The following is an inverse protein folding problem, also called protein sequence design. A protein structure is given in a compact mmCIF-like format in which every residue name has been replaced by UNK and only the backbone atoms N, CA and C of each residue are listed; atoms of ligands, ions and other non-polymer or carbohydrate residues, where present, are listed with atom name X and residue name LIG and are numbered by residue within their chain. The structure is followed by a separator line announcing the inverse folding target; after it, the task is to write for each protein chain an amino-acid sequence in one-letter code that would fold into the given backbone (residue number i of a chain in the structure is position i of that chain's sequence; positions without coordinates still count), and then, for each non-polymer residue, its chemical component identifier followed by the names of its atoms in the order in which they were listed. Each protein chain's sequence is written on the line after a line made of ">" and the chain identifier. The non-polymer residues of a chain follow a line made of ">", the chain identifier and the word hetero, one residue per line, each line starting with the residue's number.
data_IF_836471602283
#
_entry.id   IF_836471602283
#
_cell.length_a   1.000
_cell.length_b   1.000
_cell.length_c   1.000
_cell.angle_alpha   90.00
_cell.angle_beta   90.00
_cell.angle_gamma   90.00
#
_symmetry.space_group_name_H-M   'P 1'
#
loop_
_entity.id
_entity.type
_entity.pdbx_description
1 polymer ?
#
# COMPACT_ATOMS: atom_id res chain seq x y z
N UNK A 1 35.31 -15.27 7.08
CA UNK A 1 34.17 -14.44 6.96
C UNK A 1 34.30 -13.56 6.32
N UNK A 2 35.02 -12.54 5.64
CA UNK A 2 34.74 -11.43 5.19
C UNK A 2 34.81 -11.31 3.77
N UNK A 3 35.52 -12.72 2.82
CA UNK A 3 35.52 -12.91 1.63
C UNK A 3 33.47 -12.89 1.28
N UNK A 4 33.39 -13.77 1.89
CA UNK A 4 31.89 -14.40 1.79
C UNK A 4 30.74 -13.60 1.86
N UNK A 5 30.80 -12.61 2.67
CA UNK A 5 30.18 -11.33 2.82
C UNK A 5 30.00 -10.08 1.65
N UNK A 6 31.29 -10.04 0.95
CA UNK A 6 31.51 -9.26 -0.09
C UNK A 6 31.40 -9.66 -1.72
N UNK A 7 31.53 -11.39 -1.32
CA UNK A 7 31.02 -12.02 -2.85
C UNK A 7 29.23 -11.98 -2.73
N UNK A 8 28.32 -11.99 -1.58
CA UNK A 8 26.94 -11.72 -1.82
C UNK A 8 26.73 -10.72 -2.22
N UNK A 9 27.16 -9.74 -1.20
CA UNK A 9 26.94 -8.25 -1.81
C UNK A 9 27.19 -7.90 -3.65
N UNK A 10 28.36 -8.16 -3.96
CA UNK A 10 28.39 -8.16 -5.07
C UNK A 10 27.62 -8.99 -6.28
N UNK A 11 27.41 -9.85 -5.60
CA UNK A 11 26.33 -11.51 -6.67
C UNK A 11 25.02 -10.60 -6.56
N UNK A 12 24.19 -9.44 -5.66
CA UNK A 12 22.94 -8.72 -5.61
C UNK A 12 23.04 -7.42 -6.22
N UNK A 13 24.25 -7.25 -6.03
CA UNK A 13 24.41 -6.13 -7.23
C UNK A 13 24.50 -6.02 -8.42
N UNK A 14 25.28 -6.74 -9.03
CA UNK A 14 25.52 -7.09 -10.24
C UNK A 14 24.25 -8.50 -10.91
N UNK A 15 23.33 -8.44 -10.03
CA UNK A 15 22.22 -9.27 -10.41
C UNK A 15 21.15 -8.89 -11.32
N UNK A 16 21.01 -9.00 -12.67
CA UNK A 16 20.21 -8.72 -13.63
C UNK A 16 19.40 -8.10 -12.99
N UNK A 17 17.73 -8.57 -12.28
CA UNK A 17 16.66 -7.94 -12.10
C UNK A 17 17.14 -6.67 -11.25
N UNK A 18 17.99 -7.13 -10.10
CA UNK A 18 18.16 -5.70 -9.41
C UNK A 18 19.19 -4.42 -10.28
N UNK A 19 20.32 -4.59 -11.00
CA UNK A 19 20.56 -3.84 -12.11
C UNK A 19 19.39 -3.56 -12.91
N UNK A 20 18.65 -3.66 -13.61
CA UNK A 20 17.42 -3.06 -13.96
C UNK A 20 16.58 -2.08 -13.58
N UNK A 21 16.71 -2.93 -12.24
CA UNK A 21 15.64 -2.09 -11.66
C UNK A 21 16.17 -0.68 -10.68
N UNK A 22 17.43 -1.08 -10.86
CA UNK A 22 18.16 0.47 -10.59
C UNK A 22 18.55 1.68 -11.65
N UNK A 23 18.06 1.40 -12.72
CA UNK A 23 18.55 2.22 -14.08
C UNK A 23 16.97 2.21 -15.14
N UNK A 24 16.03 2.18 -14.60
CA UNK A 24 14.74 1.66 -15.10
C UNK A 24 14.31 3.32 -14.46
N UNK A 25 14.67 3.96 -13.58
CA UNK A 25 13.78 4.90 -13.22
C UNK A 25 13.04 5.32 -12.50
N UNK A 26 12.15 3.68 -11.92
CA UNK A 26 11.29 3.25 -11.37
C UNK A 26 11.66 3.12 -9.65
N UNK A 27 10.95 3.47 -8.79
CA UNK A 27 10.85 3.18 -6.96
C UNK A 27 11.47 2.04 -6.67
N UNK A 28 11.70 1.19 -7.17
CA UNK A 28 11.95 0.05 -6.35
C UNK A 28 13.30 -0.35 -5.78
N UNK A 29 14.15 0.43 -6.75
CA UNK A 29 15.85 0.51 -6.40
C UNK A 29 15.46 1.26 -5.23
N UNK A 30 15.16 2.53 -4.93
CA UNK A 30 15.31 3.59 -3.79
C UNK A 30 14.79 2.48 -2.88
N UNK A 31 13.21 2.57 -2.82
CA UNK A 31 12.49 1.51 -1.97
C UNK A 31 13.66 0.45 -1.48
N UNK A 32 14.14 -0.51 -1.98
CA UNK A 32 15.20 -1.55 -1.73
C UNK A 32 16.59 -0.77 -1.04
N UNK A 33 16.88 -0.02 -1.38
CA UNK A 33 18.07 1.02 -0.44
C UNK A 33 17.12 1.30 1.04
N UNK A 34 15.48 1.96 1.06
CA UNK A 34 15.44 2.65 2.10
C UNK A 34 15.22 1.05 3.51
N UNK A 35 14.57 0.19 2.70
CA UNK A 35 14.60 -1.14 3.12
C UNK A 35 15.75 -1.35 3.64
N UNK A 36 17.09 -1.83 3.12
CA UNK A 36 18.13 -2.02 3.51
C UNK A 36 18.88 -1.79 4.70
N UNK A 37 18.42 0.33 4.32
CA UNK A 37 19.06 1.02 5.82
C UNK A 37 18.38 0.92 6.81
N UNK A 38 16.79 0.65 7.04
CA UNK A 38 15.73 0.16 8.54
C UNK A 38 16.69 -1.03 8.56
N UNK A 39 16.58 -2.34 7.82
CA UNK A 39 17.58 -3.40 8.39
C UNK A 39 18.93 -2.91 8.97
N UNK A 40 19.48 -2.27 8.17
CA UNK A 40 21.12 -1.65 9.41
C UNK A 40 20.73 -1.18 10.54
N UNK A 41 19.63 -0.17 10.36
CA UNK A 41 19.25 0.81 11.53
C UNK A 41 18.98 -0.40 12.61
N UNK A 42 17.96 -1.31 12.41
CA UNK A 42 17.63 -2.13 13.94
C UNK A 42 18.90 -2.98 14.07
N UNK A 43 19.42 -3.58 13.47
CA UNK A 43 20.28 -4.19 13.77
C UNK A 43 21.46 -3.43 15.12
N UNK A 44 22.07 -1.94 14.61
CA UNK A 44 22.48 -1.39 14.97
C UNK A 44 22.08 -0.45 16.51
N UNK A 45 20.55 -0.95 16.22
CA UNK A 45 19.46 -0.68 17.85
C UNK A 45 19.87 -1.98 18.59
N UNK A 46 19.45 -3.01 18.20
CA UNK A 46 20.22 -4.24 18.55
C UNK A 46 21.02 -4.12 19.70
N UNK A 47 22.77 -3.76 19.03
CA UNK A 47 23.53 -3.79 19.73
C UNK A 47 24.15 -2.81 20.68
N UNK A 48 22.83 -1.66 20.51
CA UNK A 48 22.59 -0.78 21.86
C UNK A 48 21.55 -0.42 22.68
N UNK A 49 20.88 -1.19 22.49
CA UNK A 49 19.83 -1.27 23.39
C UNK A 49 19.42 -1.18 24.38
N UNK A 50 20.69 -1.77 25.22
CA UNK A 50 20.26 -1.20 26.89
C UNK A 50 21.25 0.35 26.70
N UNK A 51 21.57 0.71 26.19
CA UNK A 51 21.85 2.30 26.72
C UNK A 51 20.75 3.34 25.93
N UNK A 52 21.10 4.38 26.92
CA UNK A 52 19.95 5.45 26.54
C UNK A 52 19.88 6.35 24.93
N UNK A 53 21.32 6.10 24.70
CA UNK A 53 22.25 6.58 23.41
C UNK A 53 20.80 5.48 22.26
N UNK A 54 20.81 4.16 22.18
CA UNK A 54 20.19 3.06 21.56
C UNK A 54 18.68 3.77 21.03
N UNK A 55 17.64 4.47 21.98
CA UNK A 55 16.76 4.88 21.48
C UNK A 55 16.44 6.14 19.97
N UNK A 56 17.86 6.35 19.68
CA UNK A 56 18.08 7.45 18.33
C UNK A 56 17.99 6.19 17.43
N UNK A 57 18.20 5.12 17.26
CA UNK A 57 18.20 4.41 16.14
C UNK A 57 17.00 3.79 15.49
N UNK A 58 15.81 4.20 17.05
CA UNK A 58 13.99 3.58 16.44
C UNK A 58 13.56 4.98 15.85
N UNK A 59 13.77 5.83 16.36
CA UNK A 59 13.66 7.54 16.34
C UNK A 59 14.12 8.00 14.63
N UNK A 60 15.17 7.58 14.53
CA UNK A 60 15.78 7.38 13.14
C UNK A 60 14.97 6.40 11.91
N UNK A 61 14.54 5.59 12.43
CA UNK A 61 14.00 4.58 11.44
C UNK A 61 12.41 4.87 11.62
N UNK A 62 11.81 5.15 12.20
CA UNK A 62 10.40 6.48 12.14
C UNK A 62 10.00 7.19 10.95
N UNK A 63 11.68 8.12 10.96
CA UNK A 63 11.87 9.40 10.31
C UNK A 63 12.25 8.95 8.74
N UNK A 64 12.92 7.15 8.61
CA UNK A 64 13.34 6.79 7.51
C UNK A 64 11.81 6.00 6.52
N UNK A 65 11.20 5.54 7.79
CA UNK A 65 9.70 4.96 7.33
C UNK A 65 8.49 6.19 6.64
N UNK A 66 8.70 7.40 7.27
CA UNK A 66 7.58 8.63 7.02
C UNK A 66 8.35 8.91 5.72
N UNK A 67 9.76 9.07 5.36
CA UNK A 67 10.09 9.26 4.11
C UNK A 67 9.70 8.46 2.86
N UNK A 68 9.76 7.18 3.02
CA UNK A 68 9.67 6.12 2.52
C UNK A 68 8.29 5.91 2.07
N UNK A 69 6.90 6.15 3.13
CA UNK A 69 6.01 6.53 2.40
C UNK A 69 5.88 7.49 1.17
N UNK A 70 6.28 8.42 1.03
CA UNK A 70 6.49 9.42 -0.18
C UNK A 70 6.96 8.55 -1.17
N UNK A 71 7.86 7.39 -1.47
CA UNK A 71 8.44 6.84 -2.33
C UNK A 71 7.96 5.35 -2.38
N UNK A 72 7.68 4.28 -1.63
CA UNK A 72 6.60 3.45 -1.73
C UNK A 72 6.15 2.99 -0.47
N UNK A 73 5.38 2.09 -0.16
CA UNK A 73 4.53 1.84 1.06
C UNK A 73 5.32 0.56 1.09
N UNK A 74 5.77 0.06 0.14
CA UNK A 74 6.30 -1.75 0.64
C UNK A 74 7.51 -1.34 1.71
N UNK A 75 8.01 -0.54 2.05
CA UNK A 75 8.88 -0.42 3.79
C UNK A 75 7.90 -0.63 4.67
N UNK A 76 6.64 -0.45 4.75
CA UNK A 76 5.84 -0.41 5.83
C UNK A 76 5.89 -1.68 6.26
N UNK A 77 6.19 -3.02 5.28
CA UNK A 77 6.49 -4.27 5.89
C UNK A 77 7.68 -4.59 6.16
N UNK A 78 8.39 -3.52 6.22
CA UNK A 78 9.99 -3.88 7.92
C UNK A 78 9.21 -4.04 8.87
N UNK A 79 8.24 -3.37 9.29
CA UNK A 79 7.41 -3.12 11.01
C UNK A 79 7.28 -4.49 11.88
N UNK A 80 7.13 -5.72 10.52
CA UNK A 80 7.32 -6.91 11.68
C UNK A 80 8.25 -7.25 11.94
N UNK A 81 8.94 -7.39 10.81
CA UNK A 81 10.19 -7.71 11.46
C UNK A 81 10.95 -6.73 12.22
N UNK A 82 11.27 -5.36 12.79
CA UNK A 82 11.47 -4.80 13.40
C UNK A 82 10.72 -4.89 14.46
N UNK A 83 9.48 -5.09 15.14
CA UNK A 83 8.52 -5.38 16.13
C UNK A 83 8.87 -6.55 16.95
N UNK A 84 9.34 -7.59 15.98
CA UNK A 84 9.86 -9.32 16.28
C UNK A 84 11.41 -8.68 16.48
N UNK A 85 12.35 -8.13 15.92
CA UNK A 85 13.80 -7.90 16.78
C UNK A 85 13.37 -7.23 18.49
N UNK A 86 12.80 -6.40 18.40
CA UNK A 86 12.44 -5.51 19.57
C UNK A 86 12.02 -6.61 20.88
N UNK A 87 10.88 -7.54 20.32
CA UNK A 87 10.38 -8.52 21.43
C UNK A 87 11.39 -9.45 21.39
N UNK A 88 12.26 -10.09 20.76
CA UNK A 88 13.55 -10.93 20.89
C UNK A 88 14.53 -9.89 21.62
N UNK A 89 14.68 -8.73 21.71
CA UNK A 89 15.97 -8.46 22.63
C UNK A 89 15.46 -7.99 23.79
N UNK A 90 13.81 -7.06 23.97
CA UNK A 90 13.44 -7.00 25.31
C UNK A 90 13.16 -8.18 26.24
N UNK A 91 12.59 -9.20 25.75
CA UNK A 91 12.21 -10.49 26.28
C UNK A 91 12.94 -11.01 26.28
N UNK A 92 13.73 -11.80 27.51
CA UNK A 92 14.91 -13.01 27.57
C UNK A 92 14.20 -14.59 27.47
N UNK A 93 12.88 -14.32 27.71
CA UNK A 93 11.82 -15.80 27.61
C UNK A 93 11.02 -15.86 26.50
N UNK A 94 11.42 -16.29 25.49
CA UNK A 94 9.94 -16.15 24.25
C UNK A 94 9.19 -17.29 24.11
N UNK A 95 7.84 -16.88 24.43
CA UNK A 95 6.64 -17.38 24.14
C UNK A 95 6.03 -17.31 22.52
N UNK A 96 5.34 -18.46 22.67
CA UNK A 96 4.53 -18.38 21.04
C UNK A 96 3.54 -17.18 21.26
N UNK A 97 3.16 -17.17 22.09
CA UNK A 97 2.09 -15.96 22.54
C UNK A 97 2.62 -14.56 22.34
N UNK A 98 3.75 -14.57 22.74
CA UNK A 98 4.45 -12.99 22.65
C UNK A 98 4.75 -12.79 21.26
N UNK A 99 5.90 -14.35 20.37
CA UNK A 99 5.48 -13.74 18.92
C UNK A 99 4.08 -13.38 18.50
N UNK A 100 2.98 -14.09 18.55
CA UNK A 100 2.15 -13.61 17.87
C UNK A 100 1.42 -12.79 18.40
N UNK A 101 1.78 -12.15 19.87
CA UNK A 101 1.38 -10.58 20.23
C UNK A 101 2.34 -9.67 18.99
N UNK A 102 3.21 -10.00 19.19
CA UNK A 102 4.12 -9.18 18.27
C UNK A 102 3.93 -9.08 16.55
N UNK A 103 3.25 -9.95 16.31
CA UNK A 103 2.79 -10.07 14.80
C UNK A 103 1.76 -9.00 14.81
N UNK A 104 0.44 -9.65 15.56
CA UNK A 104 -0.61 -8.84 15.98
C UNK A 104 -0.34 -7.26 16.03
N UNK A 105 0.34 -6.84 16.82
CA UNK A 105 0.73 -5.95 17.03
C UNK A 105 1.22 -4.86 15.58
N UNK A 106 2.09 -5.46 15.42
CA UNK A 106 2.91 -5.18 13.27
C UNK A 106 1.74 -4.87 12.53
N UNK A 107 0.64 -5.86 12.61
CA UNK A 107 -0.53 -5.40 12.05
C UNK A 107 -1.14 -4.57 12.14
N UNK A 108 -1.62 -4.26 13.53
CA UNK A 108 -2.27 -2.65 13.65
C UNK A 108 -1.58 -1.72 13.61
N UNK A 109 -0.27 -1.37 14.25
CA UNK A 109 0.42 -0.45 13.51
C UNK A 109 0.67 -0.56 11.81
N UNK A 110 0.88 -1.21 11.15
CA UNK A 110 0.33 -0.63 10.02
C UNK A 110 -1.08 -0.66 9.38
N UNK A 111 -1.90 -1.10 10.09
CA UNK A 111 -3.41 -0.57 9.34
C UNK A 111 -3.65 1.26 10.12
N UNK A 112 -3.11 1.21 11.02
CA UNK A 112 -3.04 2.49 12.08
C UNK A 112 -2.14 3.77 11.13
N UNK A 113 -1.19 2.93 10.45
CA UNK A 113 -0.77 4.21 9.19
C UNK A 113 -1.42 3.69 8.10
N UNK A 114 -1.67 3.28 7.49
CA UNK A 114 -2.43 3.07 5.88
C UNK A 114 -3.60 3.51 6.06
N UNK A 115 -4.57 3.61 7.27
CA UNK A 115 -5.68 3.72 7.27
C UNK A 115 -6.24 4.88 8.01
N UNK A 116 -5.84 5.21 8.82
CA UNK A 116 -5.83 6.36 9.98
C UNK A 116 -4.56 7.42 9.68
N UNK A 117 -3.72 7.13 9.96
CA UNK A 117 -2.66 8.26 9.75
C UNK A 117 -2.24 8.96 8.70
N UNK A 118 -2.28 8.02 6.87
CA UNK A 118 -1.94 8.92 6.20
C UNK A 118 -2.98 9.60 5.67
N UNK A 119 -5.03 9.05 5.27
CA UNK A 119 -5.57 9.45 5.22
C UNK A 119 -6.10 10.84 6.48
N UNK A 120 -5.75 10.54 7.06
CA UNK A 120 -6.46 11.54 8.46
C UNK A 120 -5.69 12.28 8.42
N UNK A 121 -4.17 13.04 8.31
CA UNK A 121 -3.87 13.85 7.76
C UNK A 121 -3.67 14.42 6.79
N UNK A 122 -4.46 14.17 5.32
CA UNK A 122 -5.22 14.53 4.42
C UNK A 122 -6.54 15.35 4.76
N UNK A 123 -7.41 14.27 5.43
CA UNK A 123 -8.71 14.66 5.90
C UNK A 123 -8.48 16.14 6.68
N UNK A 124 -8.13 15.57 7.99
CA UNK A 124 -7.71 17.24 8.86
C UNK A 124 -7.36 18.36 8.39
N UNK A 125 -5.83 17.86 7.44
CA UNK A 125 -5.11 19.16 6.94
C UNK A 125 -6.37 20.20 5.41
N UNK A 126 -7.58 19.09 5.22
CA UNK A 126 -8.65 19.51 4.34
C UNK A 126 -9.24 20.09 5.14
N UNK A 127 -9.70 19.78 6.15
CA UNK A 127 -10.94 20.80 7.24
C UNK A 127 -10.39 22.21 7.54
N UNK A 128 -8.63 22.20 8.18
CA UNK A 128 -8.08 23.70 8.49
C UNK A 128 -8.03 24.48 7.18
N UNK A 129 -8.08 23.79 5.97
CA UNK A 129 -7.69 24.55 4.48
C UNK A 129 -9.26 25.29 4.11
N UNK A 130 -10.50 24.15 4.58
CA UNK A 130 -11.53 24.79 4.12
C UNK A 130 -12.14 26.10 5.19
N UNK A 131 -11.55 25.90 6.43
CA UNK A 131 -12.09 26.52 7.47
C UNK A 131 -10.73 28.12 7.12
N UNK A 132 -9.69 28.18 7.08
CA UNK A 132 -8.77 29.00 7.09
C UNK A 132 -9.04 29.94 5.86
N UNK A 133 -9.24 29.13 4.67
CA UNK A 133 -9.71 29.81 3.37
C UNK A 133 -10.75 30.38 2.97
N UNK A 134 -11.68 29.48 2.97
CA UNK A 134 -13.05 29.61 3.25
C UNK A 134 -13.78 30.91 3.86
N UNK A 135 -13.74 30.75 5.30
CA UNK A 135 -14.41 31.70 6.58
C UNK A 135 -13.29 32.88 6.73
N UNK A 136 -11.92 32.07 7.31
CA UNK A 136 -11.11 33.64 7.26
C UNK A 136 -10.55 34.77 6.37
N UNK A 137 -10.59 33.78 4.92
CA UNK A 137 -10.53 34.86 3.89
C UNK A 137 -8.93 34.80 3.47
N UNK A 138 -8.29 33.61 3.80
CA UNK A 138 -6.93 33.58 3.75
C UNK A 138 -6.64 33.15 2.50
N UNK A 139 -4.81 33.29 2.35
CA UNK A 139 -4.30 32.43 0.78
C UNK A 139 -4.58 31.01 0.42
N UNK A 140 -5.02 30.49 -0.41
CA UNK A 140 -5.12 29.37 -0.42
C UNK A 140 -3.78 28.15 0.22
N UNK A 141 -3.75 27.16 0.20
CA UNK A 141 -2.62 26.42 1.35
C UNK A 141 -2.42 26.84 2.72
N UNK A 142 -3.23 28.31 2.93
CA UNK A 142 -2.50 28.79 4.38
C UNK A 142 -2.82 27.61 5.62
N UNK A 143 -4.51 27.04 5.53
CA UNK A 143 -5.02 26.25 6.63
C UNK A 143 -4.24 25.03 6.47
N UNK A 144 -3.54 24.44 5.27
CA UNK A 144 -2.59 23.11 5.63
C UNK A 144 -1.50 23.68 6.48
N UNK A 145 -0.60 24.73 6.06
CA UNK A 145 0.28 25.61 6.86
C UNK A 145 0.54 25.53 8.49
N UNK A 146 -0.47 26.04 8.76
CA UNK A 146 -1.07 26.20 9.87
C UNK A 146 -1.32 24.87 10.63
N UNK A 147 -2.43 23.86 10.06
CA UNK A 147 -2.26 23.31 10.50
C UNK A 147 -0.84 21.60 10.90
N UNK A 148 0.14 21.70 9.75
CA UNK A 148 1.23 21.25 10.18
C UNK A 148 2.10 21.90 10.88
N UNK A 149 2.11 23.12 11.29
CA UNK A 149 2.81 23.91 11.97
C UNK A 149 2.28 23.50 13.87
N UNK A 150 0.66 23.06 13.65
CA UNK A 150 0.19 22.79 14.91
C UNK A 150 0.02 21.42 15.05
N UNK A 151 0.32 20.77 14.25
CA UNK A 151 0.67 19.43 14.74
C UNK A 151 2.09 19.59 14.99
N UNK A 152 3.24 20.13 14.72
CA UNK A 152 4.77 20.17 15.44
C UNK A 152 4.63 20.51 16.29
N UNK A 153 3.99 21.76 15.95
CA UNK A 153 3.55 22.54 17.93
C UNK A 153 3.56 21.36 18.80
N UNK A 154 2.51 20.54 18.31
CA UNK A 154 1.67 19.95 19.89
C UNK A 154 2.63 18.63 20.32
N UNK A 155 3.29 18.01 19.11
CA UNK A 155 4.27 16.62 19.44
C UNK A 155 5.14 16.93 20.21
N UNK A 156 5.59 18.45 19.83
CA UNK A 156 6.96 19.03 20.76
C UNK A 156 6.80 19.28 21.68
N UNK A 157 5.07 20.05 21.75
CA UNK A 157 4.84 20.87 23.31
C UNK A 157 4.87 18.66 24.30
N UNK A 158 3.86 17.77 23.78
CA UNK A 158 3.86 16.61 24.43
C UNK A 158 5.34 16.07 24.86
N UNK A 159 6.19 15.97 23.76
CA UNK A 159 7.54 15.52 24.30
C UNK A 159 8.36 15.78 25.59
N UNK A 160 7.94 17.22 25.28
CA UNK A 160 8.61 18.48 26.71
C UNK A 160 7.48 17.65 28.09
N UNK A 161 6.66 17.44 27.87
CA UNK A 161 5.64 17.61 28.84
C UNK A 161 5.54 16.03 29.47
N UNK A 162 5.87 14.78 28.19
CA UNK A 162 5.66 13.65 28.87
C UNK A 162 6.98 12.84 29.34
N UNK A 163 7.84 12.77 30.15
CA UNK A 163 8.80 12.19 30.18
C UNK A 163 9.43 10.85 30.64
N UNK A 164 8.27 10.05 30.44
CA UNK A 164 8.53 8.52 30.77
C UNK A 164 8.80 8.26 29.00
N UNK A 165 10.37 7.17 29.42
CA UNK A 165 10.80 6.97 28.50
C UNK A 165 10.17 6.53 26.98
N UNK A 166 9.17 5.09 27.34
CA UNK A 166 8.59 4.88 26.54
C UNK A 166 7.49 5.84 25.50
N UNK A 167 6.36 6.69 26.45
CA UNK A 167 5.98 7.24 25.79
C UNK A 167 6.79 8.15 25.17
N UNK A 168 7.77 8.90 25.78
CA UNK A 168 8.63 10.33 25.28
C UNK A 168 9.40 9.20 23.69
N UNK A 169 10.30 8.30 23.99
CA UNK A 169 10.30 7.80 22.61
C UNK A 169 9.38 7.63 21.45
N UNK A 170 8.53 7.06 21.85
CA UNK A 170 7.05 6.71 20.89
C UNK A 170 6.62 8.27 20.43
N UNK A 171 6.27 9.21 21.08
CA UNK A 171 6.37 10.87 20.38
C UNK A 171 7.67 11.16 19.83
N UNK A 172 8.56 10.89 20.25
CA UNK A 172 9.38 11.10 18.86
C UNK A 172 9.47 10.67 18.06
N UNK A 173 9.37 9.05 17.97
CA UNK A 173 9.05 8.58 16.28
C UNK A 173 7.85 9.02 15.51
N UNK A 174 6.50 9.41 16.42
CA UNK A 174 5.73 10.05 15.39
C UNK A 174 6.05 11.12 15.29
N UNK A 175 6.89 12.37 16.14
CA UNK A 175 6.95 13.32 15.35
C UNK A 175 8.17 13.17 13.88
N UNK A 176 9.19 12.36 14.05
CA UNK A 176 10.12 12.13 13.02
C UNK A 176 9.01 11.06 12.23
N UNK A 177 8.48 10.52 12.03
CA UNK A 177 7.81 10.43 10.76
C UNK A 177 7.05 11.07 10.70
N UNK A 178 6.42 12.01 10.90
CA UNK A 178 5.44 12.99 10.27
C UNK A 178 6.45 13.88 9.71
N UNK A 179 7.86 14.02 9.87
CA UNK A 179 8.47 15.16 8.92
C UNK A 179 9.09 14.45 7.78
N UNK A 180 9.16 12.91 8.28
CA UNK A 180 9.17 12.11 6.59
C UNK A 180 8.34 12.35 5.92
N UNK A 181 6.75 12.18 6.20
CA UNK A 181 5.65 12.11 5.61
C UNK A 181 5.74 13.44 4.91
N UNK A 182 5.90 14.48 5.24
CA UNK A 182 5.86 16.31 4.66
C UNK A 182 6.39 15.97 3.47
N UNK A 183 7.15 15.38 3.11
CA UNK A 183 7.71 15.04 1.78
C UNK A 183 6.99 14.87 0.67
N UNK A 184 5.70 14.57 1.31
CA UNK A 184 4.37 14.60 0.29
C UNK A 184 3.84 16.35 -0.33
N UNK A 185 4.25 17.19 0.95
CA UNK A 185 3.89 18.75 0.19
C UNK A 185 5.63 18.84 -1.13
N UNK A 186 6.22 18.18 -1.40
CA UNK A 186 6.77 18.50 -2.63
C UNK A 186 5.65 18.03 -3.97
N UNK A 187 4.88 16.95 -3.54
CA UNK A 187 4.20 16.61 -4.73
C UNK A 187 3.06 18.01 -4.87
N UNK A 188 2.49 18.33 -4.09
CA UNK A 188 1.71 19.91 -4.09
C UNK A 188 2.30 21.18 -4.65
N UNK A 189 4.18 21.44 -3.93
CA UNK A 189 4.57 22.44 -4.78
C UNK A 189 5.36 22.08 -6.04
N UNK A 190 5.15 21.19 -6.68
CA UNK A 190 5.48 20.74 -7.88
C UNK A 190 4.24 20.90 -9.29
N UNK A 191 3.05 20.24 -8.32
CA UNK A 191 1.86 20.19 -9.61
C UNK A 191 1.47 22.07 -9.38
N UNK A 192 1.88 22.70 -8.25
CA UNK A 192 1.55 24.09 -8.28
C UNK A 192 2.63 25.08 -9.20
N UNK A 193 3.95 24.12 -9.57
CA UNK A 193 5.16 24.88 -10.62
C UNK A 193 4.63 24.55 -12.23
N UNK A 194 3.41 23.83 -12.42
CA UNK A 194 2.87 23.51 -13.97
C UNK A 194 4.12 23.01 -14.53
N UNK A 195 4.54 22.20 -14.10
CA UNK A 195 5.72 21.05 -14.75
C UNK A 195 5.19 19.97 -16.16
N UNK A 196 5.75 20.07 -17.10
CA UNK A 196 5.43 19.54 -18.35
C UNK A 196 4.30 18.27 -18.01
N UNK A 197 5.08 17.49 -16.96
CA UNK A 197 3.99 16.11 -16.44
C UNK A 197 3.28 15.84 -15.66
N UNK A 198 2.24 16.63 -15.21
CA UNK A 198 1.71 16.79 -13.62
C UNK A 198 0.07 16.13 -14.15
N UNK A 199 0.63 14.48 -14.07
CA UNK A 199 -0.71 13.81 -13.76
C UNK A 199 -1.29 13.57 -12.46
N UNK A 200 -2.71 13.20 -12.62
CA UNK A 200 -3.39 13.88 -12.04
C UNK A 200 -3.64 14.99 -11.25
N UNK A 201 -2.96 16.10 -11.26
CA UNK A 201 -2.55 17.40 -11.29
C UNK A 201 -3.07 17.48 -9.59
N UNK A 202 -2.70 16.71 -8.63
CA UNK A 202 -2.58 17.34 -6.93
C UNK A 202 -1.92 18.62 -6.55
N UNK A 203 -2.94 19.25 -6.98
CA UNK A 203 -2.38 21.02 -6.75
C UNK A 203 -3.14 21.74 -5.30
N UNK A 204 -3.82 20.46 -4.54
CA UNK A 204 -4.78 20.83 -3.38
C UNK A 204 -4.71 19.83 -2.71
N UNK A 205 -5.02 19.99 -1.67
CA UNK A 205 -5.07 19.12 -0.24
C UNK A 205 -5.94 18.34 -0.87
N UNK A 206 -6.99 18.57 -1.16
CA UNK A 206 -8.33 17.61 -1.61
C UNK A 206 -7.72 17.11 -3.03
N UNK A 207 -6.81 17.47 -4.40
CA UNK A 207 -6.70 16.36 -5.19
C UNK A 207 -5.32 15.40 -4.86
N UNK A 208 -4.66 16.41 -3.84
CA UNK A 208 -4.07 15.03 -3.47
C UNK A 208 -4.29 14.08 -2.58
N UNK A 209 -5.21 14.13 -1.56
CA UNK A 209 -6.37 13.40 -1.31
C UNK A 209 -6.81 11.99 -1.88
N UNK A 210 -7.45 12.76 -3.10
CA UNK A 210 -7.60 12.04 -4.55
C UNK A 210 -6.90 11.08 -4.99
N UNK A 211 -5.52 11.74 -5.15
CA UNK A 211 -4.70 10.59 -5.71
C UNK A 211 -3.75 10.02 -4.64
N UNK A 212 -3.49 9.99 -3.55
CA UNK A 212 -3.25 9.08 -2.68
C UNK A 212 -4.28 7.89 -1.88
N UNK A 213 -5.36 8.15 -2.35
CA UNK A 213 -6.25 7.45 -2.18
C UNK A 213 -6.44 6.35 -3.53
N UNK A 214 -5.57 6.74 -4.42
CA UNK A 214 -5.75 6.38 -6.07
C UNK A 214 -7.57 6.28 -6.59
N UNK A 215 -8.02 7.40 -6.29
CA UNK A 215 -9.42 7.09 -6.58
C UNK A 215 -9.72 7.05 -7.93
N UNK A 216 -8.56 7.44 -9.00
CA UNK A 216 -8.65 7.11 -10.34
C UNK A 216 -8.44 5.90 -11.12
N UNK A 217 -8.19 4.74 -10.13
CA UNK A 217 -8.31 3.03 -10.17
C UNK A 217 -9.53 2.82 -9.73
N UNK A 218 -10.18 1.83 -9.74
CA UNK A 218 -11.53 0.95 -9.96
C UNK A 218 -11.49 0.34 -8.64
N UNK A 219 -12.18 0.84 -7.69
CA UNK A 219 -11.86 0.15 -6.17
C UNK A 219 -12.62 -1.24 -6.32
N UNK A 220 -12.01 -2.37 -6.15
CA UNK A 220 -12.37 -3.31 -5.79
C UNK A 220 -13.13 -3.71 -4.01
N UNK A 221 -14.58 -3.74 -4.05
CA UNK A 221 -14.81 -4.23 -3.30
C UNK A 221 -14.63 -5.54 -2.18
N UNK A 222 -14.14 -5.13 -1.07
CA UNK A 222 -13.74 -5.71 -0.20
C UNK A 222 -14.19 -6.64 0.85
N UNK A 223 -14.97 -6.57 1.17
CA UNK A 223 -16.00 -6.95 2.60
C UNK A 223 -17.56 -7.35 1.67
N UNK A 224 -18.53 -5.98 1.44
CA UNK A 224 -19.67 -6.30 0.58
C UNK A 224 -19.66 -5.94 -0.50
N UNK A 225 -20.04 -6.12 -1.55
CA UNK A 225 -20.52 -4.91 -2.84
C UNK A 225 -20.74 -6.13 -4.09
N UNK A 226 -20.77 -5.18 -5.27
CA UNK A 226 -21.49 -6.05 -6.75
C UNK A 226 -20.51 -7.10 -6.87
N UNK A 227 -20.89 -8.11 -7.78
CA UNK A 227 -20.30 -9.16 -8.60
C UNK A 227 -20.44 -8.80 -10.01
N UNK A 228 -19.97 -9.30 -10.65
CA UNK A 228 -19.84 -9.12 -12.02
C UNK A 228 -21.22 -9.23 -13.18
N UNK A 229 -22.35 -10.08 -12.15
CA UNK A 229 -23.65 -9.51 -12.72
C UNK A 229 -24.23 -9.14 -11.79
N UNK A 230 -24.15 -8.00 -11.38
CA UNK A 230 -24.98 -7.14 -10.83
C UNK A 230 -25.29 -5.99 -11.69
N UNK A 231 -26.91 -5.65 -11.20
CA UNK A 231 -26.99 -4.56 -11.94
C UNK A 231 -27.30 -3.28 -11.71
N UNK A 232 -26.81 -2.12 -11.61
CA UNK A 232 -27.61 -1.01 -11.35
C UNK A 232 -28.98 -1.04 -11.01
N UNK A 233 -28.82 -0.49 -9.63
CA UNK A 233 -30.46 -0.20 -9.43
C UNK A 233 -30.91 1.00 -10.05
N UNK A 234 -32.13 1.26 -10.82
CA UNK A 234 -33.16 2.43 -10.85
C UNK A 234 -34.24 3.05 -10.59
N UNK A 235 -34.27 3.90 -10.40
CA UNK A 235 -35.18 4.84 -9.27
C UNK A 235 -36.05 5.50 -10.71
N UNK A 236 -37.72 5.68 -10.70
CA UNK A 236 -38.66 6.55 -11.51
C UNK A 236 -37.95 8.02 -11.37
N UNK A 237 -37.86 8.67 -12.06
CA UNK A 237 -37.92 9.82 -12.16
C UNK A 237 -38.79 10.62 -12.99
N UNK A 238 -39.86 10.75 -13.22
CA UNK A 238 -40.76 11.35 -14.13
C UNK A 238 -41.08 10.56 -15.23
N UNK A 239 -41.09 10.60 -16.45
CA UNK A 239 -40.94 9.46 -17.31
C UNK A 239 -40.02 8.72 -17.87
N UNK A 240 -39.02 8.79 -17.06
CA UNK A 240 -37.45 7.71 -17.21
C UNK A 240 -36.92 7.89 -15.71
N UNK A 241 -36.68 6.22 -16.27
CA UNK A 241 -35.77 5.84 -15.11
C UNK A 241 -34.01 6.37 -15.18
N UNK A 242 -33.40 6.64 -13.55
CA UNK A 242 -32.19 7.25 -13.44
C UNK A 242 -32.10 6.14 -12.61
N UNK A 243 -30.20 5.67 -12.98
CA UNK A 243 -29.38 4.74 -12.21
C UNK A 243 -29.23 5.62 -10.35
N UNK A 244 -29.99 4.86 -9.66
CA UNK A 244 -29.92 5.07 -7.93
C UNK A 244 -27.80 5.06 -7.83
N UNK A 245 -28.07 6.65 -7.71
CA UNK A 245 -26.44 7.03 -6.67
C UNK A 245 -26.52 7.06 -5.43
N UNK A 246 -25.90 7.46 -4.78
CA UNK A 246 -25.68 7.80 -3.22
C UNK A 246 -24.80 8.65 -2.98
N UNK A 247 -25.12 9.70 -2.45
CA UNK A 247 -23.96 11.04 -2.42
C UNK A 247 -22.78 10.81 -1.68
N UNK A 248 -21.57 10.72 -2.16
CA UNK A 248 -20.40 10.54 -1.39
C UNK A 248 -20.06 11.79 -1.26
N UNK A 249 -18.59 11.50 -1.29
CA UNK A 249 -17.86 12.94 -0.69
C UNK A 249 -17.88 14.35 -1.40
N UNK A 250 -17.90 15.70 -0.74
CA UNK A 250 -17.89 16.54 -2.00
C UNK A 250 -16.43 16.94 -3.08
N UNK A 251 -16.60 17.53 -3.85
CA UNK A 251 -15.10 17.85 -4.87
C UNK A 251 -15.21 19.10 -4.83
N UNK A 252 -14.26 19.32 -3.96
CA UNK A 252 -13.57 20.88 -4.05
C UNK A 252 -12.75 21.12 -4.89
N UNK A 253 -13.03 22.77 -5.58
CA UNK A 253 -12.16 23.32 -6.52
C UNK A 253 -11.71 24.59 -6.07
N UNK A 254 -10.43 25.08 -6.36
CA UNK A 254 -10.48 26.56 -5.87
C UNK A 254 -10.82 27.18 -7.05
N UNK A 255 -12.04 28.92 -6.64
CA UNK A 255 -12.39 29.78 -7.13
C UNK A 255 -11.16 30.40 -7.30
N UNK A 256 -10.25 30.88 -8.14
CA UNK A 256 -9.12 32.41 -8.04
C UNK A 256 -9.57 33.62 -7.90
N UNK A 257 -11.16 33.80 -8.59
CA UNK A 257 -11.73 34.63 -8.55
C UNK A 257 -12.14 35.40 -6.99
N UNK A 258 -12.91 34.34 -6.84
CA UNK A 258 -13.55 35.08 -5.36
C UNK A 258 -12.61 34.33 -3.51
N UNK A 259 -11.18 33.88 -4.02
CA UNK A 259 -10.28 33.45 -3.24
C UNK A 259 -10.92 32.53 -2.13
N UNK A 260 -11.61 30.99 -2.56
CA UNK A 260 -12.80 30.39 -1.45
C UNK A 260 -12.53 29.18 -2.74
N UNK A 261 -12.68 27.92 -1.64
CA UNK A 261 -13.37 26.28 -2.49
C UNK A 261 -14.69 26.74 -2.42
N UNK A 262 -14.76 25.99 -3.47
CA UNK A 262 -16.35 25.84 -3.51
C UNK A 262 -16.25 24.13 -4.34
N UNK A 263 -17.45 23.54 -3.58
CA UNK A 263 -17.90 22.47 -4.17
C UNK A 263 -18.27 22.41 -5.88
N UNK A 264 -17.88 21.81 -6.87
CA UNK A 264 -18.01 21.40 -8.03
C UNK A 264 -19.32 20.36 -7.94
N UNK A 265 -18.75 19.56 -7.24
CA UNK A 265 -20.17 18.01 -7.23
C UNK A 265 -20.10 17.41 -6.31
N UNK A 266 -20.26 16.83 -6.61
CA UNK A 266 -20.16 15.00 -5.16
C UNK A 266 -20.32 14.10 -5.76
N UNK A 267 -19.40 13.15 -5.15
CA UNK A 267 -18.89 11.92 -5.78
C UNK A 267 -20.33 11.14 -5.89
N UNK A 268 -20.61 9.93 -6.78
CA UNK A 268 -21.61 9.59 -6.88
C UNK A 268 -21.58 7.98 -6.77
N UNK A 269 -21.60 7.20 -5.94
CA UNK A 269 -21.66 5.47 -5.73
C UNK A 269 -22.75 5.12 -5.90
N UNK A 270 -22.72 4.46 -7.20
CA UNK A 270 -23.69 3.31 -8.09
C UNK A 270 -24.10 2.57 -7.06
N UNK A 271 -25.65 2.34 -6.45
CA UNK A 271 -26.01 1.18 -5.86
C UNK A 271 -25.96 0.03 -6.98
N UNK A 272 -26.02 -1.22 -6.46
CA UNK A 272 -26.23 -2.03 -7.57
C UNK A 272 -26.85 -3.55 -6.60
N UNK A 273 -27.70 -4.12 -7.53
CA UNK A 273 -28.38 -5.60 -6.98
C UNK A 273 -27.76 -6.25 -7.21
N UNK A 274 -27.85 -7.20 -5.85
CA UNK A 274 -26.99 -9.02 -5.86
C UNK A 274 -25.84 -8.27 -5.70
N UNK A 275 -25.82 -8.05 -4.28
CA UNK A 275 -24.64 -7.70 -3.85
C UNK A 275 -24.20 -9.08 -3.04
N UNK A 276 -23.05 -9.72 -2.63
CA UNK A 276 -22.10 -10.31 -2.19
C UNK A 276 -21.70 -10.03 -1.26
N UNK A 277 -21.22 -10.86 0.14
CA UNK A 277 -20.05 -10.82 0.80
C UNK A 277 -18.74 -11.48 0.13
N UNK A 278 -17.98 -10.58 0.74
CA UNK A 278 -16.12 -10.64 0.35
C UNK A 278 -16.27 -11.26 -1.31
N UNK A 279 -16.79 -10.08 -2.12
CA UNK A 279 -16.71 -10.51 -3.78
C UNK A 279 -15.31 -10.29 -4.51
N UNK A 280 -15.29 -11.68 -4.77
CA UNK A 280 -13.80 -11.65 -5.83
C UNK A 280 -14.21 -11.82 -6.91
N UNK A 281 -15.04 -11.48 -7.38
CA UNK A 281 -15.62 -12.03 -8.46
C UNK A 281 -16.63 -10.65 -9.29
N UNK A 282 -16.00 -9.43 -9.16
CA UNK A 282 -16.69 -8.21 -9.00
C UNK A 282 -16.38 -7.77 -10.46
N UNK A 283 -15.34 -7.59 -10.98
CA UNK A 283 -15.42 -6.69 -12.22
C UNK A 283 -16.34 -7.90 -13.81
N UNK A 284 -17.00 -6.67 -14.67
CA UNK A 284 -18.13 -7.15 -15.48
C UNK A 284 -17.05 -7.98 -16.66
N UNK A 285 -16.16 -7.13 -17.10
CA UNK A 285 -15.25 -7.34 -18.38
C UNK A 285 -13.62 -8.46 -17.42
N UNK A 286 -13.91 -8.96 -16.32
CA UNK A 286 -13.23 -10.32 -16.45
C UNK A 286 -14.39 -11.52 -16.02
N UNK A 287 -15.22 -11.76 -16.35
CA UNK A 287 -16.58 -12.62 -15.86
C UNK A 287 -15.79 -13.95 -16.54
N UNK A 288 -15.48 -13.89 -17.82
CA UNK A 288 -15.29 -15.55 -19.15
C UNK A 288 -13.99 -15.57 -17.82
N UNK A 289 -12.52 -15.36 -17.19
CA UNK A 289 -11.91 -15.54 -16.74
C UNK A 289 -12.10 -15.86 -15.49
N UNK A 290 -13.38 -15.49 -14.54
CA UNK A 290 -13.67 -15.61 -13.26
C UNK A 290 -14.32 -17.22 -13.73
N UNK A 291 -14.95 -17.55 -14.40
CA UNK A 291 -15.99 -18.65 -14.50
C UNK A 291 -14.80 -19.90 -15.18
N UNK A 292 -13.93 -19.58 -16.00
CA UNK A 292 -13.27 -20.89 -16.24
C UNK A 292 -12.43 -21.12 -14.81
N UNK A 293 -11.96 -20.24 -13.87
CA UNK A 293 -10.85 -20.33 -12.77
C UNK A 293 -12.31 -21.07 -11.80
N UNK A 294 -13.48 -20.77 -11.50
CA UNK A 294 -14.32 -21.01 -10.45
C UNK A 294 -15.29 -22.57 -10.86
N UNK A 295 -15.40 -22.45 -12.56
CA UNK A 295 -16.24 -23.99 -12.82
C UNK A 295 -17.48 -23.61 -13.14
N UNK A 296 -18.11 -22.17 -12.87
CA UNK A 296 -19.25 -21.66 -13.25
C UNK A 296 -19.75 -21.97 -14.62
N UNK A 297 -20.82 -21.99 -14.52
CA UNK A 297 -21.63 -21.69 -15.83
C UNK A 297 -21.94 -20.14 -16.57
N UNK A 298 -22.17 -20.78 -17.92
CA UNK A 298 -21.57 -19.47 -18.66
C UNK A 298 -22.49 -17.79 -18.73
N UNK A 299 -23.58 -18.42 -18.21
CA UNK A 299 -24.91 -16.81 -17.96
C UNK A 299 -25.35 -16.75 -16.91
N UNK A 300 -25.14 -17.37 -15.33
CA UNK A 300 -25.15 -16.89 -14.34
C UNK A 300 -24.80 -16.38 -13.17
N UNK A 301 -25.36 -15.12 -12.62
CA UNK A 301 -24.88 -14.43 -11.37
C UNK A 301 -23.65 -15.43 -10.48
N UNK A 302 -22.87 -15.33 -9.79
CA UNK A 302 -21.94 -16.03 -8.88
C UNK A 302 -22.37 -16.32 -8.38
N UNK A 303 -22.58 -17.68 -7.86
CA UNK A 303 -22.26 -18.05 -5.90
C UNK A 303 -21.50 -18.21 -5.30
N UNK A 304 -21.73 -18.06 -3.68
CA UNK A 304 -20.96 -17.83 -2.99
C UNK A 304 -19.68 -18.78 -2.95
N UNK A 305 -20.27 -19.83 -3.44
CA UNK A 305 -19.52 -21.58 -3.35
C UNK A 305 -18.20 -21.35 -4.60
N UNK A 306 -18.88 -20.67 -5.83
CA UNK A 306 -17.68 -20.37 -6.76
C UNK A 306 -17.02 -18.99 -6.71
N UNK A 307 -17.22 -18.20 -5.80
CA UNK A 307 -16.57 -16.63 -5.61
C UNK A 307 -15.43 -17.56 -4.81
N UNK A 308 -15.97 -18.26 -4.01
CA UNK A 308 -14.72 -18.65 -2.98
C UNK A 308 -14.17 -19.88 -3.36
N UNK A 309 -14.63 -20.64 -4.69
CA UNK A 309 -13.55 -21.36 -5.17
C UNK A 309 -12.80 -20.48 -6.22
N UNK A 310 -12.80 -19.45 -6.55
CA UNK A 310 -12.17 -18.41 -7.51
C UNK A 310 -11.24 -18.01 -6.69
N UNK A 311 -11.64 -17.40 -5.17
CA UNK A 311 -10.40 -17.14 -4.20
C UNK A 311 -9.48 -17.81 -3.91
N UNK A 312 -9.75 -19.59 -3.89
CA UNK A 312 -8.90 -20.12 -3.63
C UNK A 312 -8.03 -20.28 -4.27
N UNK A 313 -8.84 -21.25 -5.91
CA UNK A 313 -8.02 -21.26 -6.95
C UNK A 313 -7.16 -20.59 -7.86
N UNK A 314 -7.16 -19.55 -7.82
CA UNK A 314 -6.80 -18.33 -8.96
C UNK A 314 -6.22 -17.03 -7.51
N UNK A 315 -6.91 -16.87 -6.73
CA UNK A 315 -5.72 -15.56 -5.71
C UNK A 315 -4.97 -16.08 -4.90
N UNK A 316 -5.67 -17.23 -4.18
CA UNK A 316 -3.89 -17.43 -3.25
C UNK A 316 -3.87 -18.74 -3.64
N UNK A 317 -3.81 -19.21 -4.76
CA UNK A 317 -3.05 -20.52 -5.14
C UNK A 317 -1.93 -19.90 -6.04
N UNK A 318 -3.13 -19.91 -7.49
CA UNK A 318 -2.35 -19.31 -8.53
C UNK A 318 -1.68 -17.67 -8.13
N UNK A 319 -2.34 -17.05 -8.08
CA UNK A 319 -1.16 -15.23 -7.70
C UNK A 319 -0.47 -15.53 -6.81
N UNK A 320 -0.61 -16.02 -5.17
CA UNK A 320 -0.24 -15.48 -4.31
C UNK A 320 0.95 -17.20 -4.13
N UNK A 321 0.52 -18.56 -4.07
CA UNK A 321 1.31 -18.93 -3.53
C UNK A 321 2.13 -19.48 -4.84
N UNK A 322 1.79 -19.71 -6.28
CA UNK A 322 2.45 -19.79 -7.17
C UNK A 322 3.88 -18.85 -7.55
N UNK A 323 3.32 -17.60 -7.34
CA UNK A 323 4.49 -16.44 -6.88
C UNK A 323 5.12 -16.14 -6.14
N UNK A 324 4.72 -16.79 -4.98
CA UNK A 324 5.73 -16.54 -4.26
C UNK A 324 6.79 -17.75 -4.30
N UNK A 325 6.37 -19.09 -4.63
CA UNK A 325 7.25 -20.38 -4.84
C UNK A 325 7.79 -20.46 -5.83
N UNK A 326 7.63 -19.46 -7.22
CA UNK A 326 8.31 -19.12 -8.30
C UNK A 326 9.46 -17.95 -8.03
N UNK A 327 9.55 -17.34 -7.21
CA UNK A 327 10.35 -16.34 -6.64
C UNK A 327 11.24 -16.84 -5.63
N UNK A 328 11.03 -17.80 -4.31
CA UNK A 328 11.73 -18.27 -3.82
C UNK A 328 12.07 -19.92 -3.56
N UNK A 329 11.62 -20.82 -4.44
CA UNK A 329 11.87 -22.21 -4.78
C UNK A 329 12.63 -22.56 -5.96
N UNK A 330 12.29 -22.53 -7.10
CA UNK A 330 12.42 -21.98 -8.60
C UNK A 330 11.39 -21.63 -9.67
N UNK A 331 12.04 -20.98 -10.53
CA UNK A 331 11.36 -20.78 -12.12
C UNK A 331 11.31 -21.64 -12.90
N UNK A 332 10.31 -21.50 -13.55
CA UNK A 332 10.30 -22.65 -14.81
C UNK A 332 10.60 -21.52 -15.94
N UNK A 333 9.96 -20.51 -16.36
CA UNK A 333 10.65 -19.47 -16.96
C UNK A 333 10.06 -18.41 -16.81
N UNK A 334 10.38 -17.32 -17.57
CA UNK A 334 9.99 -15.88 -16.87
C UNK A 334 8.44 -15.26 -17.94
N UNK A 335 8.19 -15.76 -18.86
CA UNK A 335 7.11 -15.72 -19.63
C UNK A 335 5.74 -15.77 -19.18
N UNK A 336 4.99 -14.61 -18.64
CA UNK A 336 3.30 -14.62 -18.05
C UNK A 336 3.20 -15.25 -18.43
N UNK A 337 2.28 -16.40 -17.49
CA UNK A 337 1.53 -17.49 -17.36
C UNK A 337 0.25 -17.14 -17.12
N UNK A 338 -1.07 -17.63 -17.51
CA UNK A 338 -2.56 -17.93 -17.32
C UNK A 338 -2.99 -18.75 -16.63
N UNK A 339 -2.14 -20.04 -15.85
CA UNK A 339 -2.66 -20.96 -15.79
C UNK A 339 -2.15 -22.40 -16.28
N UNK A 340 -1.74 -22.30 -17.40
CA UNK A 340 -1.04 -23.10 -18.46
C UNK A 340 0.16 -23.80 -18.30
N UNK A 341 0.50 -25.28 -18.30
CA UNK A 341 1.71 -25.79 -17.81
C UNK A 341 2.99 -25.28 -18.13
N UNK A 342 2.84 -24.46 -19.46
CA UNK A 342 4.28 -24.32 -19.90
C UNK A 342 4.46 -23.00 -19.75
N UNK A 343 4.33 -21.88 -18.95
CA UNK A 343 4.38 -20.82 -18.42
C UNK A 343 4.36 -19.81 -16.74
N UNK A 344 5.35 -19.37 -16.60
CA UNK A 344 5.10 -18.46 -15.34
C UNK A 344 5.01 -19.35 -14.25
N UNK A 345 5.57 -21.05 -13.93
CA UNK A 345 5.09 -22.10 -13.37
C UNK A 345 6.56 -21.91 -12.28
N UNK A 346 6.32 -22.03 -10.88
CA UNK A 346 7.63 -22.68 -9.67
C UNK A 346 7.75 -23.97 -10.29
N UNK A 347 8.75 -24.18 -10.09
CA UNK A 347 9.77 -25.89 -10.41
C UNK A 347 10.44 -25.91 -9.04
N UNK A 348 10.44 -27.03 -8.50
CA UNK A 348 11.14 -27.56 -7.57
C UNK A 348 12.99 -27.84 -7.94
N UNK A 349 13.18 -28.17 -9.23
CA UNK A 349 14.39 -28.62 -9.87
C UNK A 349 14.73 -30.00 -9.73
N UNK A 350 13.23 -30.77 -9.46
CA UNK A 350 13.50 -32.29 -9.13
C UNK A 350 12.42 -32.88 -10.34
N UNK A 351 13.35 -32.97 -11.33
CA UNK A 351 12.33 -33.58 -12.77
C UNK A 351 10.98 -34.30 -12.79
N UNK A 352 11.70 -35.59 -12.11
CA UNK A 352 10.45 -36.54 -11.41
C UNK A 352 8.87 -35.62 -10.72
N UNK A 353 8.72 -34.80 -10.01
CA UNK A 353 8.33 -34.11 -9.20
C UNK A 353 7.62 -32.89 -10.29
N UNK A 354 8.39 -31.99 -10.99
CA UNK A 354 8.28 -31.14 -11.85
C UNK A 354 7.37 -31.77 -12.73
N UNK A 355 7.93 -32.82 -13.93
CA UNK A 355 6.91 -33.57 -14.60
C UNK A 355 5.85 -34.65 -14.39
N UNK A 356 5.29 -34.87 -13.11
CA UNK A 356 4.35 -34.90 -12.51
C UNK A 356 3.21 -34.10 -12.30
N UNK A 357 3.96 -33.08 -12.09
CA UNK A 357 2.84 -31.52 -12.28
C UNK A 357 2.49 -30.79 -13.24
N UNK A 358 3.61 -30.57 -13.94
CA UNK A 358 3.75 -29.80 -15.00
C UNK A 358 3.92 -30.32 -16.98
N UNK A 359 4.11 -32.01 -16.45
CA UNK A 359 4.68 -33.01 -17.85
C UNK A 359 6.03 -32.54 -18.14
N UNK A 360 6.32 -32.91 -19.00
CA UNK A 360 8.17 -33.05 -19.62
C UNK A 360 8.52 -31.44 -19.58
N UNK A 361 9.69 -31.17 -18.85
CA UNK A 361 10.14 -30.11 -18.97
C UNK A 361 11.18 -29.84 -19.85
N UNK A 362 11.51 -30.54 -20.15
CA UNK A 362 12.29 -30.82 -21.24
C UNK A 362 12.30 -30.82 -22.77
N UNK A 363 10.96 -30.59 -23.00
CA UNK A 363 10.21 -30.37 -24.21
C UNK A 363 9.94 -29.16 -25.00
N UNK A 364 9.32 -28.30 -23.12
CA UNK A 364 9.18 -27.01 -23.23
C UNK A 364 9.91 -25.98 -23.32
N UNK A 365 11.26 -26.56 -22.66
CA UNK A 365 13.05 -25.41 -22.63
C UNK A 365 13.11 -25.75 -23.82
N UNK A 366 12.95 -26.46 -24.90
CA UNK A 366 13.85 -26.75 -26.30
C UNK A 366 13.58 -25.17 -26.79
N UNK A 367 11.88 -24.48 -26.60
CA UNK A 367 11.88 -23.42 -27.65
C UNK A 367 12.19 -21.83 -27.19
N UNK A 368 13.34 -21.93 -26.49
CA UNK A 368 14.20 -20.64 -26.09
C UNK A 368 15.52 -20.59 -26.48
N UNK A 369 16.02 -21.23 -26.92
CA UNK A 369 17.46 -21.34 -27.59
C UNK A 369 17.57 -20.95 -29.30
#
# INVERSE_FOLDING_TARGET
>A
SFPTRRSSDLAYTFSDTFWFSAVEGEVYAFSSFLTALVFWMILRWQDESDSVSGDRWIILIAYIIGLSIGVHLLNLLCIPAIVLVFYYQKYQVLSLKGVIGAIALSGILIVLILFVYIPGMADVGGWFELFFVNVMGLPFQSGLIVFLGLVLFLLIGAIYRFRKRIVNTGLWCLLMLTIGYTTYAVILIRANANTPLNENAPDTIFTLKSYLNREQYESAPLLYGRTYASEPEYVPEGDYYKVKTEKGSAIYRPDKKEGKYKIIRYKEDVCYTQNMLFPRMWNDRSAASYKGWSGGGANEAPTQKENLTYFITYQLNYMYWRYFLWNFVGRQNDIQGSGEPEHGNWITGISWLDNLRLGDQKLLRSEEH
#
